data_IF_548782130907
#
_entry.id   IF_548782130907
#
_cell.length_a   1.000
_cell.length_b   1.000
_cell.length_c   1.000
_cell.angle_alpha   90.00
_cell.angle_beta   90.00
_cell.angle_gamma   90.00
#
_symmetry.space_group_name_H-M   'P 1'
#
loop_
_entity.id
_entity.type
_entity.pdbx_description
1 polymer ?
#
# COMPACT_ATOMS: atom_id res chain seq x y z
N UNK A 1 26.01 -20.63 25.08
CA UNK A 1 24.73 -20.28 25.23
C UNK A 1 24.37 -19.69 26.37
N UNK A 2 23.17 -18.61 26.27
CA UNK A 2 22.76 -18.03 27.62
C UNK A 2 21.47 -18.97 27.90
N UNK A 3 21.30 -18.81 29.37
CA UNK A 3 20.57 -19.80 30.02
C UNK A 3 18.77 -19.68 29.16
N UNK A 4 18.59 -18.19 29.04
CA UNK A 4 17.52 -18.08 28.30
C UNK A 4 17.47 -18.61 27.03
N UNK A 5 18.56 -18.91 25.95
CA UNK A 5 18.41 -19.97 25.07
C UNK A 5 18.61 -20.98 25.14
N UNK A 6 19.19 -21.71 26.53
CA UNK A 6 18.58 -23.11 26.46
C UNK A 6 17.23 -23.07 26.76
N UNK A 7 16.49 -22.42 27.82
CA UNK A 7 14.83 -22.99 27.97
C UNK A 7 14.26 -22.53 26.62
N UNK A 8 14.49 -21.68 25.88
CA UNK A 8 13.81 -22.03 24.46
C UNK A 8 14.06 -23.37 23.72
N UNK A 9 14.95 -24.12 23.86
CA UNK A 9 15.58 -24.97 23.30
C UNK A 9 15.33 -26.18 24.17
N UNK A 10 15.02 -26.27 25.61
CA UNK A 10 14.54 -27.47 26.18
C UNK A 10 13.61 -28.19 25.99
N UNK A 11 12.54 -27.94 25.51
CA UNK A 11 11.72 -28.94 24.89
C UNK A 11 12.37 -29.73 23.28
N UNK A 12 12.57 -28.60 22.67
CA UNK A 12 12.73 -29.43 21.84
C UNK A 12 13.82 -30.70 21.95
N UNK A 13 15.20 -29.94 22.37
CA UNK A 13 16.03 -30.60 23.46
C UNK A 13 15.89 -32.35 23.99
N UNK A 14 14.72 -32.44 24.72
CA UNK A 14 13.67 -33.42 25.47
C UNK A 14 13.05 -34.25 24.35
N UNK A 15 12.11 -33.42 23.09
CA UNK A 15 11.81 -33.91 22.37
C UNK A 15 12.30 -34.57 21.07
N UNK A 16 13.69 -34.34 21.37
CA UNK A 16 14.73 -35.15 20.43
C UNK A 16 14.62 -34.39 18.62
N UNK A 17 14.25 -33.13 18.63
CA UNK A 17 13.74 -32.81 17.23
C UNK A 17 15.24 -31.60 17.50
N UNK A 18 15.86 -30.89 18.02
CA UNK A 18 17.07 -30.40 17.89
C UNK A 18 18.28 -31.10 16.97
N UNK A 19 18.74 -30.43 16.28
CA UNK A 19 19.86 -30.52 15.14
C UNK A 19 21.12 -30.64 15.91
N UNK A 20 22.10 -31.48 15.74
CA UNK A 20 23.10 -32.27 16.27
C UNK A 20 23.85 -31.47 17.03
N UNK A 21 24.45 -29.92 16.06
CA UNK A 21 25.35 -29.20 16.54
C UNK A 21 24.88 -28.13 17.31
N UNK A 22 23.26 -28.21 17.60
CA UNK A 22 22.63 -26.98 18.60
C UNK A 22 22.86 -28.44 20.15
N UNK A 23 22.35 -29.53 19.81
CA UNK A 23 22.27 -30.14 20.82
C UNK A 23 23.71 -30.50 21.52
N UNK A 24 24.89 -30.27 20.90
CA UNK A 24 25.90 -30.31 21.92
C UNK A 24 26.14 -29.20 22.04
N UNK A 25 25.46 -28.12 21.79
CA UNK A 25 26.22 -26.43 22.17
C UNK A 25 25.28 -25.98 24.17
N UNK A 26 23.92 -27.61 23.72
CA UNK A 26 22.93 -27.35 24.75
C UNK A 26 23.77 -28.11 25.71
N UNK A 27 23.90 -29.46 25.75
CA UNK A 27 24.67 -30.26 26.52
C UNK A 27 26.15 -30.05 27.49
N UNK A 28 26.99 -28.98 26.40
CA UNK A 28 28.04 -27.93 26.94
C UNK A 28 27.86 -27.23 28.42
N UNK A 29 26.79 -26.80 27.71
CA UNK A 29 26.13 -25.46 28.98
C UNK A 29 25.03 -25.96 30.07
N UNK A 30 24.81 -27.55 30.16
CA UNK A 30 24.02 -28.33 30.63
C UNK A 30 25.92 -28.73 31.68
N UNK A 31 26.34 -28.82 31.25
CA UNK A 31 27.54 -29.47 31.88
C UNK A 31 28.46 -28.12 32.61
N UNK A 32 28.27 -26.71 32.04
CA UNK A 32 28.13 -25.72 32.96
C UNK A 32 27.48 -25.26 33.93
N UNK A 33 25.84 -24.89 33.62
CA UNK A 33 25.36 -24.57 34.59
C UNK A 33 24.07 -25.47 35.18
N UNK A 34 24.70 -25.36 36.89
CA UNK A 34 24.10 -26.51 37.40
C UNK A 34 22.63 -26.23 37.42
N UNK A 35 21.83 -25.19 37.74
CA UNK A 35 20.70 -24.59 37.63
C UNK A 35 19.79 -25.09 36.22
N UNK A 36 20.22 -24.83 35.04
CA UNK A 36 19.80 -25.54 34.25
C UNK A 36 19.96 -26.77 33.83
N UNK A 37 20.78 -27.60 34.26
CA UNK A 37 21.10 -29.43 34.37
C UNK A 37 20.12 -29.93 35.31
N UNK A 38 19.60 -29.12 36.78
CA UNK A 38 18.43 -29.51 37.61
C UNK A 38 16.88 -29.02 36.58
N UNK A 39 16.90 -27.84 36.17
CA UNK A 39 15.75 -28.41 34.99
C UNK A 39 15.40 -28.52 34.44
N UNK A 40 16.45 -29.41 33.80
CA UNK A 40 16.22 -30.43 32.38
C UNK A 40 16.00 -31.69 33.07
N UNK A 41 16.62 -32.05 33.97
CA UNK A 41 16.35 -33.22 34.86
C UNK A 41 15.11 -33.53 35.43
N UNK A 42 14.18 -32.42 35.69
CA UNK A 42 12.88 -32.41 36.65
C UNK A 42 11.82 -32.27 35.77
N UNK A 43 12.41 -31.56 34.12
CA UNK A 43 11.45 -31.39 32.80
C UNK A 43 11.43 -32.84 32.45
N UNK A 44 12.31 -33.69 32.11
CA UNK A 44 12.44 -35.03 32.04
C UNK A 44 12.10 -35.99 33.05
N UNK A 45 11.97 -35.74 34.16
CA UNK A 45 11.65 -36.71 34.84
C UNK A 45 9.85 -36.52 34.62
N UNK A 46 9.50 -35.45 34.52
CA UNK A 46 7.95 -35.21 33.98
C UNK A 46 7.55 -36.07 32.87
N UNK A 47 8.49 -35.72 31.72
CA UNK A 47 7.81 -36.29 30.42
C UNK A 47 7.84 -38.02 30.74
N UNK A 48 8.60 -38.40 31.54
CA UNK A 48 8.73 -39.63 31.77
C UNK A 48 7.98 -40.25 32.47
N UNK A 49 7.18 -39.45 33.67
CA UNK A 49 6.38 -39.55 33.94
C UNK A 49 4.98 -39.48 33.02
N UNK A 50 4.92 -38.58 32.47
CA UNK A 50 3.55 -37.98 31.91
C UNK A 50 3.45 -39.78 30.55
N UNK A 51 4.41 -40.42 30.29
CA UNK A 51 5.03 -41.80 29.11
C UNK A 51 4.26 -42.75 29.97
N UNK A 52 4.16 -43.10 31.50
CA UNK A 52 3.98 -43.69 32.45
C UNK A 52 2.27 -43.82 32.15
N UNK A 53 1.35 -43.14 31.92
CA UNK A 53 -0.03 -42.81 31.89
C UNK A 53 -0.62 -43.94 30.96
N UNK A 54 -1.44 -44.60 31.36
CA UNK A 54 -2.22 -45.73 29.87
C UNK A 54 -2.63 -45.03 29.16
N UNK A 55 -2.09 -45.99 27.94
CA UNK A 55 -2.40 -45.40 26.62
C UNK A 55 -4.50 -45.21 26.41
N UNK A 56 -4.76 -44.00 25.99
CA UNK A 56 -5.91 -44.07 25.91
C UNK A 56 -6.74 -44.16 24.65
N UNK A 57 -7.52 -45.17 24.06
CA UNK A 57 -7.81 -45.45 22.68
C UNK A 57 -8.94 -43.88 22.86
N UNK A 58 -8.74 -43.55 21.42
CA UNK A 58 -9.03 -42.00 20.68
C UNK A 58 -10.48 -42.41 20.75
N UNK A 59 -11.40 -41.80 20.64
CA UNK A 59 -12.25 -42.21 20.34
C UNK A 59 -13.21 -42.04 19.09
N UNK A 60 -13.99 -43.23 18.23
CA UNK A 60 -13.47 -43.26 16.68
C UNK A 60 -14.11 -42.29 15.82
N UNK A 61 -14.78 -41.32 16.94
CA UNK A 61 -15.69 -39.88 16.44
C UNK A 61 -14.57 -39.10 16.06
N UNK A 62 -13.47 -38.70 16.97
CA UNK A 62 -11.84 -37.89 16.73
C UNK A 62 -11.62 -38.19 15.18
N UNK A 63 -11.25 -39.15 14.66
CA UNK A 63 -10.72 -39.88 13.79
C UNK A 63 -11.45 -38.97 12.39
N UNK A 64 -12.69 -39.58 12.63
CA UNK A 64 -13.73 -38.63 11.84
C UNK A 64 -14.26 -37.71 10.83
N UNK A 65 -13.50 -36.43 12.80
CA UNK A 65 -13.69 -35.41 12.57
C UNK A 65 -12.86 -34.72 12.44
N UNK A 66 -11.26 -35.52 12.67
CA UNK A 66 -10.14 -34.92 11.85
C UNK A 66 -9.77 -34.69 10.03
N UNK A 67 -10.39 -35.69 9.73
CA UNK A 67 -10.82 -36.27 8.05
C UNK A 67 -12.05 -34.78 7.37
N UNK A 68 -12.75 -34.79 8.90
CA UNK A 68 -13.93 -33.68 8.15
C UNK A 68 -13.24 -32.27 8.51
N UNK A 69 -12.02 -31.76 9.34
CA UNK A 69 -11.58 -30.91 9.21
C UNK A 69 -11.29 -30.21 7.98
N UNK A 70 -11.48 -29.18 7.10
CA UNK A 70 -10.88 -28.29 5.61
C UNK A 70 -9.73 -27.73 6.71
N UNK A 71 -8.61 -28.19 5.57
CA UNK A 71 -6.87 -27.62 6.20
C UNK A 71 -6.01 -28.87 7.01
N UNK A 72 -6.49 -29.53 7.81
CA UNK A 72 -5.52 -30.51 7.98
C UNK A 72 -4.92 -31.60 6.83
N UNK A 73 -5.49 -31.61 6.16
CA UNK A 73 -5.23 -32.60 4.62
C UNK A 73 -4.32 -31.34 3.65
N UNK A 74 -3.75 -30.20 4.08
CA UNK A 74 -3.18 -29.63 2.84
C UNK A 74 -1.85 -29.65 3.58
N UNK A 75 -1.40 -29.91 4.97
CA UNK A 75 -0.17 -30.11 5.65
C UNK A 75 0.40 -31.14 4.80
N UNK A 76 0.48 -32.50 4.10
CA UNK A 76 0.63 -33.93 3.68
C UNK A 76 0.17 -33.83 2.33
N UNK A 77 -0.07 -32.69 1.04
CA UNK A 77 -0.22 -33.30 0.16
C UNK A 77 -0.53 -31.81 -1.11
N UNK A 78 1.28 -31.04 -1.19
CA UNK A 78 1.43 -30.17 -1.99
C UNK A 78 2.12 -29.96 -3.59
N UNK A 79 2.01 -31.60 -3.23
CA UNK A 79 3.02 -31.64 -4.66
C UNK A 79 2.29 -32.07 -6.11
N UNK A 80 1.05 -31.80 -5.74
CA UNK A 80 0.24 -32.11 -7.56
C UNK A 80 -1.54 -31.80 -7.68
N UNK A 81 -1.02 -30.17 -7.53
CA UNK A 81 -2.80 -29.31 -7.47
C UNK A 81 -2.44 -28.21 -8.85
N UNK A 82 -1.59 -29.01 -10.21
CA UNK A 82 -1.55 -27.84 -10.86
C UNK A 82 -3.19 -27.07 -11.42
N UNK A 83 -2.90 -25.95 -11.28
CA UNK A 83 -3.70 -25.02 -11.91
C UNK A 83 -5.14 -24.98 -11.19
N UNK A 84 -6.01 -26.10 -10.96
CA UNK A 84 -7.12 -26.76 -10.36
C UNK A 84 -7.27 -25.87 -8.23
N UNK A 85 -6.21 -26.24 -7.99
CA UNK A 85 -5.76 -25.99 -6.66
C UNK A 85 -5.33 -24.50 -6.53
N UNK A 86 -5.08 -23.67 -7.23
CA UNK A 86 -4.61 -22.30 -7.47
C UNK A 86 -5.70 -21.66 -7.78
N UNK A 87 -6.86 -22.03 -8.75
CA UNK A 87 -8.00 -20.95 -8.51
C UNK A 87 -8.82 -21.29 -7.54
N UNK A 88 -9.19 -22.60 -6.58
CA UNK A 88 -9.70 -22.69 -5.72
C UNK A 88 -9.46 -22.07 -4.65
N UNK A 89 -7.73 -22.21 -3.86
CA UNK A 89 -7.38 -21.12 -3.40
C UNK A 89 -7.24 -19.61 -3.47
N UNK A 90 -7.56 -19.08 -4.50
CA UNK A 90 -7.49 -17.58 -4.89
C UNK A 90 -9.39 -17.88 -4.54
N UNK A 91 -10.37 -18.29 -4.77
CA UNK A 91 -11.27 -17.77 -4.88
C UNK A 91 -11.80 -18.10 -2.63
N UNK A 92 -11.11 -19.08 -1.87
CA UNK A 92 -11.48 -18.97 -0.71
C UNK A 92 -11.03 -17.92 0.01
N UNK A 93 -10.03 -17.28 -0.04
CA UNK A 93 -9.68 -15.32 0.34
C UNK A 93 -10.86 -14.54 -0.31
N UNK A 94 -11.76 -15.04 -1.21
CA UNK A 94 -13.08 -13.80 -1.64
C UNK A 94 -14.16 -13.95 -0.71
N UNK A 95 -14.24 -15.31 -0.15
CA UNK A 95 -15.70 -15.30 0.44
C UNK A 95 -15.44 -14.75 1.99
N UNK A 96 -13.94 -14.26 2.66
CA UNK A 96 -14.37 -13.56 3.68
C UNK A 96 -14.51 -12.42 3.59
N UNK A 97 -15.73 -11.55 4.44
CA UNK A 97 -16.48 -10.60 4.50
C UNK A 97 -15.57 -9.49 4.46
N UNK A 98 -14.08 -9.29 5.01
CA UNK A 98 -13.54 -8.17 4.31
C UNK A 98 -13.23 -7.49 3.28
N UNK A 99 -12.57 -8.70 2.48
CA UNK A 99 -12.39 -8.08 1.22
C UNK A 99 -13.16 -7.78 0.05
N UNK A 100 -14.47 -7.94 0.57
CA UNK A 100 -15.59 -7.54 -0.48
C UNK A 100 -15.64 -5.84 -0.58
N UNK A 101 -15.11 -5.33 0.60
CA UNK A 101 -14.59 -3.99 0.80
C UNK A 101 -14.15 -2.98 -0.24
N UNK A 102 -12.97 -4.11 0.00
CA UNK A 102 -11.65 -3.17 -0.82
C UNK A 102 -11.65 -3.70 -2.24
N UNK A 103 -12.52 -4.88 -2.80
CA UNK A 103 -13.15 -4.71 -3.98
C UNK A 103 -14.14 -4.40 -4.72
N UNK A 104 -14.69 -3.49 -4.01
CA UNK A 104 -15.85 -2.90 -4.51
C UNK A 104 -15.47 -1.34 -4.70
N UNK A 105 -14.81 -1.07 -4.06
CA UNK A 105 -13.99 0.03 -3.99
C UNK A 105 -13.26 -0.03 -4.80
N UNK A 106 -12.02 -0.78 -5.59
CA UNK A 106 -11.37 -0.97 -6.32
C UNK A 106 -12.37 -1.35 -7.65
N UNK A 107 -13.34 -1.93 -8.06
CA UNK A 107 -14.44 -1.44 -8.98
C UNK A 107 -14.88 -0.27 -9.39
N UNK A 108 -15.42 0.11 -8.22
CA UNK A 108 -16.00 1.98 -8.23
C UNK A 108 -14.67 2.54 -8.89
N UNK A 109 -13.72 2.55 -8.35
CA UNK A 109 -12.55 3.12 -8.92
C UNK A 109 -12.29 2.93 -10.49
N UNK A 110 -12.12 1.94 -10.80
CA UNK A 110 -11.84 1.47 -12.43
C UNK A 110 -13.22 2.30 -12.97
N UNK A 111 -14.14 1.98 -12.75
CA UNK A 111 -15.60 1.74 -13.37
C UNK A 111 -15.83 3.82 -13.47
N UNK A 112 -15.78 4.44 -12.29
CA UNK A 112 -15.16 5.75 -12.49
C UNK A 112 -14.85 6.32 -13.40
N UNK A 113 -12.87 5.58 -13.35
CA UNK A 113 -12.35 6.15 -14.28
C UNK A 113 -12.48 6.17 -15.53
N UNK A 114 -13.22 4.66 -16.05
CA UNK A 114 -13.20 4.34 -17.19
C UNK A 114 -14.48 5.31 -17.54
N UNK A 115 -15.11 5.89 -17.42
CA UNK A 115 -16.64 7.16 -17.34
C UNK A 115 -16.02 8.30 -17.52
N UNK A 116 -15.15 8.54 -16.61
CA UNK A 116 -14.40 10.01 -16.75
C UNK A 116 -13.67 10.00 -18.06
N UNK A 117 -12.53 8.75 -18.43
CA UNK A 117 -12.31 8.74 -20.26
C UNK A 117 -12.78 8.69 -21.10
N UNK A 118 -14.38 8.69 -20.99
CA UNK A 118 -15.19 8.71 -22.09
C UNK A 118 -15.61 7.98 -22.83
N UNK A 119 -15.45 6.25 -22.04
CA UNK A 119 -15.43 5.21 -22.63
C UNK A 119 -17.56 5.14 -23.20
N UNK A 120 -17.98 5.77 -23.92
CA UNK A 120 -19.39 5.64 -23.92
C UNK A 120 -19.60 4.30 -23.64
N UNK A 121 -21.22 4.16 -22.67
CA UNK A 121 -21.72 3.10 -21.82
C UNK A 121 -22.49 2.67 -23.24
N UNK A 122 -22.12 2.23 -24.37
CA UNK A 122 -22.78 1.60 -25.78
C UNK A 122 -22.18 -0.25 -25.68
N UNK A 123 -23.61 -0.72 -25.67
CA UNK A 123 -22.83 -1.83 -25.21
C UNK A 123 -21.55 -2.47 -26.07
N UNK A 124 -20.79 -2.76 -24.78
CA UNK A 124 -19.54 -3.24 -25.41
C UNK A 124 -20.01 -4.90 -26.35
N UNK A 125 -19.96 -4.95 -27.16
CA UNK A 125 -19.71 -6.64 -27.73
C UNK A 125 -18.71 -6.88 -27.53
N UNK A 126 -18.39 -8.26 -27.29
CA UNK A 126 -16.98 -9.12 -27.13
C UNK A 126 -16.61 -9.34 -28.46
N UNK A 127 -17.41 -8.68 -29.67
CA UNK A 127 -16.72 -8.82 -30.85
C UNK A 127 -16.04 -7.39 -31.40
N UNK A 128 -15.94 -6.27 -30.21
CA UNK A 128 -15.47 -5.02 -30.75
C UNK A 128 -13.80 -5.23 -29.33
N UNK A 129 -14.01 -6.16 -28.56
CA UNK A 129 -12.79 -6.37 -27.35
C UNK A 129 -11.64 -6.59 -28.63
N UNK A 130 -11.52 -6.16 -29.63
CA UNK A 130 -10.33 -6.86 -30.84
C UNK A 130 -8.73 -5.94 -30.03
N UNK A 131 -7.96 -6.38 -29.19
CA UNK A 131 -6.69 -6.14 -28.49
C UNK A 131 -6.55 -4.88 -29.19
N UNK A 132 -6.01 -4.87 -30.92
CA UNK A 132 -5.12 -3.96 -31.42
C UNK A 132 -6.24 -2.28 -31.47
N UNK A 133 -7.68 -2.65 -31.73
CA UNK A 133 -8.44 -1.47 -31.99
C UNK A 133 -8.46 -0.33 -30.68
N UNK A 134 -8.31 -1.42 -29.30
CA UNK A 134 -8.15 -1.18 -28.09
C UNK A 134 -6.74 -0.12 -27.56
N UNK A 135 -6.08 -0.88 -28.48
CA UNK A 135 -4.73 -0.07 -28.29
C UNK A 135 -4.04 0.56 -28.90
N UNK A 136 -5.04 0.85 -30.00
CA UNK A 136 -4.56 1.92 -31.07
C UNK A 136 -5.26 2.94 -30.40
N UNK A 137 -6.54 2.59 -29.68
CA UNK A 137 -7.30 4.27 -29.75
C UNK A 137 -6.83 4.34 -27.96
N UNK A 138 -6.23 3.69 -27.34
CA UNK A 138 -5.35 4.30 -26.11
C UNK A 138 -4.24 4.84 -26.20
N UNK A 139 -3.82 4.37 -27.09
CA UNK A 139 -2.53 4.89 -27.75
C UNK A 139 -2.82 6.31 -28.53
N UNK A 140 -3.60 6.63 -29.12
CA UNK A 140 -3.98 8.31 -29.53
C UNK A 140 -4.68 8.95 -28.11
N UNK A 141 -5.13 8.29 -27.64
CA UNK A 141 -5.31 9.50 -26.30
C UNK A 141 -4.68 9.71 -25.60
N UNK A 142 -3.34 8.67 -25.12
CA UNK A 142 -1.85 9.09 -24.19
C UNK A 142 -1.17 9.94 -25.15
N UNK A 143 -1.30 10.06 -26.46
CA UNK A 143 -0.50 11.04 -27.38
C UNK A 143 -1.15 12.20 -27.16
N UNK A 144 -2.60 12.42 -27.10
CA UNK A 144 -2.79 13.85 -26.97
C UNK A 144 -3.09 14.02 -25.51
N UNK A 145 -3.11 13.19 -24.32
CA UNK A 145 -2.59 13.45 -22.88
C UNK A 145 -0.87 13.87 -22.47
N UNK A 146 -0.52 13.45 -23.34
CA UNK A 146 1.24 13.50 -23.32
C UNK A 146 1.51 15.26 -24.34
N UNK A 147 0.78 15.83 -25.05
CA UNK A 147 1.01 16.87 -25.95
C UNK A 147 0.40 18.19 -25.12
N UNK A 148 -0.99 17.63 -23.90
CA UNK A 148 -1.54 18.84 -23.43
C UNK A 148 -0.50 19.11 -21.81
N UNK A 149 -0.07 17.88 -21.21
CA UNK A 149 0.94 17.86 -20.07
C UNK A 149 2.35 18.52 -20.68
N UNK A 150 2.44 18.19 -21.71
CA UNK A 150 4.09 18.82 -22.10
C UNK A 150 4.22 19.86 -22.17
N UNK A 151 2.97 20.74 -23.60
CA UNK A 151 2.44 22.44 -22.96
C UNK A 151 2.35 23.03 -21.75
N UNK A 152 1.80 22.29 -20.43
CA UNK A 152 1.58 22.65 -19.56
C UNK A 152 3.09 22.93 -18.58
N UNK A 153 4.19 22.01 -18.77
CA UNK A 153 5.49 22.35 -18.23
C UNK A 153 6.14 23.26 -19.17
N UNK A 154 5.84 23.92 -20.38
CA UNK A 154 6.65 24.92 -21.52
C UNK A 154 5.93 25.98 -20.17
N UNK A 155 4.44 26.22 -20.02
CA UNK A 155 4.22 27.33 -19.76
C UNK A 155 4.86 28.00 -18.55
N UNK A 156 5.07 26.61 -17.70
CA UNK A 156 5.32 26.51 -16.31
C UNK A 156 6.81 27.64 -16.07
N UNK A 157 7.91 26.57 -16.95
CA UNK A 157 8.85 27.22 -17.81
C UNK A 157 9.05 28.62 -17.70
N UNK A 158 7.96 28.94 -18.57
CA UNK A 158 8.40 30.51 -18.96
C UNK A 158 7.70 31.33 -18.01
N UNK A 159 6.92 30.72 -17.19
CA UNK A 159 6.53 31.96 -15.95
C UNK A 159 7.61 32.10 -15.25
N UNK A 160 8.40 31.30 -14.94
CA UNK A 160 9.50 30.90 -14.07
C UNK A 160 10.76 32.44 -14.63
N UNK A 161 11.08 31.73 -15.79
CA UNK A 161 12.37 32.61 -16.73
C UNK A 161 11.61 34.32 -17.15
N UNK A 162 10.11 34.81 -16.79
CA UNK A 162 9.60 36.07 -16.40
C UNK A 162 9.53 36.49 -15.01
N UNK A 163 9.77 35.19 -14.05
CA UNK A 163 9.56 36.18 -12.95
C UNK A 163 10.90 36.49 -12.46
N UNK A 164 12.17 35.20 -12.77
CA UNK A 164 13.65 35.60 -12.83
C UNK A 164 14.15 36.98 -13.29
N UNK A 165 13.43 37.20 -14.90
CA UNK A 165 13.89 38.58 -15.43
C UNK A 165 13.28 40.23 -14.76
N UNK A 166 12.17 39.61 -14.32
CA UNK A 166 11.44 40.86 -13.70
C UNK A 166 12.57 41.18 -11.99
N UNK A 167 12.56 39.97 -11.30
CA UNK A 167 13.60 39.83 -10.23
C UNK A 167 14.79 40.49 -10.60
N UNK A 168 15.67 40.73 -11.36
CA UNK A 168 16.90 41.20 -12.25
C UNK A 168 16.62 42.62 -12.47
N UNK A 169 15.60 42.86 -12.96
CA UNK A 169 15.35 44.32 -13.43
C UNK A 169 15.16 45.38 -11.96
N UNK A 170 14.71 44.45 -10.95
CA UNK A 170 14.29 45.02 -9.71
C UNK A 170 15.56 45.44 -9.27
N UNK A 171 16.08 44.37 -8.94
CA UNK A 171 17.51 44.38 -8.00
C UNK A 171 18.57 45.33 -8.46
N UNK A 172 18.27 45.86 -10.05
CA UNK A 172 19.13 46.93 -10.85
C UNK A 172 18.50 47.95 -9.82
N UNK A 173 17.55 48.44 -10.07
CA UNK A 173 16.47 49.61 -10.06
C UNK A 173 16.85 49.59 -8.61
N UNK A 174 16.63 48.90 -7.22
CA UNK A 174 17.41 49.38 -6.36
C UNK A 174 18.80 49.33 -6.10
N UNK A 175 19.93 48.97 -6.97
CA UNK A 175 21.10 49.09 -6.51
C UNK A 175 21.21 50.82 -7.48
N UNK A 176 20.64 51.02 -8.69
CA UNK A 176 21.09 52.62 -9.00
C UNK A 176 20.50 53.15 -8.02
N UNK A 177 19.39 53.01 -7.20
CA UNK A 177 18.94 54.26 -6.15
C UNK A 177 19.63 54.03 -5.12
N UNK A 178 20.49 52.81 -4.78
CA UNK A 178 21.53 52.82 -3.47
C UNK A 178 22.42 53.73 -4.34
N UNK A 179 22.69 54.27 -5.64
CA UNK A 179 23.90 54.28 -5.89
C UNK A 179 23.70 56.15 -6.44
N UNK A 180 22.59 56.00 -6.58
CA UNK A 180 22.59 57.50 -6.53
C UNK A 180 22.73 58.36 -5.40
N UNK A 181 23.23 60.16 -5.57
CA UNK A 181 23.83 60.69 -4.50
C UNK A 181 22.11 61.20 -3.63
N UNK A 182 22.14 61.16 -2.33
CA UNK A 182 20.92 61.74 -1.36
C UNK A 182 21.15 63.19 -1.72
N UNK A 183 20.86 63.83 -2.75
CA UNK A 183 19.72 65.34 -2.64
C UNK A 183 18.74 65.79 -2.36
N UNK A 184 18.08 66.05 -0.74
CA UNK A 184 16.84 66.72 -0.41
C UNK A 184 15.65 66.64 -0.83
N UNK A 185 14.87 66.24 0.33
CA UNK A 185 13.95 66.32 0.26
C UNK A 185 13.33 67.68 0.42
N UNK A 186 11.86 68.17 -0.29
CA UNK A 186 10.91 69.05 0.23
C UNK A 186 9.72 68.91 0.00
N UNK A 187 8.55 69.10 0.34
CA UNK A 187 7.19 68.70 0.42
C UNK A 187 6.35 69.39 -0.90
N UNK A 188 5.30 68.43 -1.41
CA UNK A 188 3.62 68.52 -1.45
C UNK A 188 3.28 69.77 -2.89
N UNK A 189 2.80 69.04 -3.42
CA UNK A 189 1.17 69.32 -3.62
C UNK A 189 0.37 68.12 -4.38
N UNK A 190 -0.47 67.58 -3.92
CA UNK A 190 -1.96 66.50 -4.14
C UNK A 190 -2.26 67.75 -5.33
N UNK A 191 -2.87 66.64 -6.25
CA UNK A 191 -4.39 66.41 -6.46
C UNK A 191 -5.25 65.36 -6.49
N UNK A 192 -6.09 65.17 -6.20
CA UNK A 192 -7.17 64.21 -6.21
C UNK A 192 -7.53 64.14 -7.89
N UNK A 193 -8.20 62.94 -8.11
CA UNK A 193 -9.24 62.35 -8.97
C UNK A 193 -8.99 60.79 -9.69
N UNK A 194 -9.87 60.11 -9.78
CA UNK A 194 -11.47 59.26 -8.98
C UNK A 194 -11.58 58.30 -10.36
N UNK A 195 -12.34 57.43 -9.82
CA UNK A 195 -12.98 56.42 -10.19
C UNK A 195 -12.34 55.40 -11.18
N UNK A 196 -12.44 54.00 -11.05
CA UNK A 196 -13.45 53.25 -11.46
C UNK A 196 -13.15 51.69 -11.16
N UNK A 197 -13.91 51.15 -10.65
CA UNK A 197 -14.41 49.98 -11.25
C UNK A 197 -13.24 49.11 -10.78
N UNK A 198 -13.45 47.72 -9.96
CA UNK A 198 -13.05 46.50 -9.88
C UNK A 198 -13.91 45.68 -9.14
N UNK A 199 -14.93 45.14 -10.28
CA UNK A 199 -15.59 43.94 -9.85
C UNK A 199 -14.78 42.73 -8.87
N UNK A 200 -15.47 42.34 -8.18
CA UNK A 200 -15.82 41.19 -7.44
C UNK A 200 -16.64 39.79 -8.55
N UNK A 201 -16.31 38.98 -8.51
CA UNK A 201 -17.40 37.66 -9.15
C UNK A 201 -17.59 36.56 -7.67
N UNK A 202 -18.80 37.13 -7.56
CA UNK A 202 -19.32 35.79 -6.88
C UNK A 202 -20.71 35.16 -7.44
N UNK A 203 -20.84 34.02 -8.17
CA UNK A 203 -21.22 33.19 -7.88
C UNK A 203 -22.70 32.95 -8.74
N UNK A 204 -22.98 31.89 -9.45
CA UNK A 204 -24.80 31.75 -10.79
C UNK A 204 -25.59 30.77 -8.92
N UNK A 205 -26.79 31.79 -9.31
CA UNK A 205 -28.20 31.07 -8.61
C UNK A 205 -28.88 31.36 -9.75
N UNK A 206 -29.89 30.11 -9.68
CA UNK A 206 -30.87 29.67 -10.24
C UNK A 206 -32.28 31.03 -10.69
N UNK A 207 -32.20 30.33 -11.60
CA UNK A 207 -34.19 31.23 -11.95
C UNK A 207 -34.20 30.86 -13.15
N UNK A 208 -34.65 29.78 -13.61
CA UNK A 208 -36.76 30.30 -14.21
C UNK A 208 -36.60 30.23 -15.99
N UNK A 209 -36.78 30.06 -17.08
CA UNK A 209 -38.18 30.27 -17.60
C UNK A 209 -39.30 29.66 -17.59
N UNK A 210 -40.45 30.38 -17.77
CA UNK A 210 -41.65 30.31 -18.44
C UNK A 210 -41.71 30.34 -20.23
N UNK A 211 -42.70 29.27 -20.55
CA UNK A 211 -43.19 29.63 -21.83
C UNK A 211 -43.62 30.78 -22.95
N UNK A 212 -43.20 30.89 -23.93
CA UNK A 212 -44.56 30.46 -25.05
C UNK A 212 -43.97 29.43 -25.99
#
# INVERSE_FOLDING_TARGET
>A
MTCAHLEIALCDYLDGTLAEAEKAEVERHLSECAACAEMARDAGAAMAFIERVADVEPPPQLVTQMFAIPGMREARVSVRHGIQGWFRNLVQPILQPRMVMGLSLTILFFGMMARCAGIPGRQLSPADLNPSRVLAGLEDRAHRGWERSAKFYENLRFVYQIQSRLREWRDQQDQDAAAAPAENTDERRLPIHGTTGQTDPGQPGAGATPSK
#
